data_IF_388194768366
#
_entry.id   IF_388194768366
#
_cell.length_a   1.000
_cell.length_b   1.000
_cell.length_c   1.000
_cell.angle_alpha   90.00
_cell.angle_beta   90.00
_cell.angle_gamma   90.00
#
_symmetry.space_group_name_H-M   'P 1'
#
loop_
_entity.id
_entity.type
_entity.pdbx_description
1 polymer ?
#
# COMPACT_ATOMS: atom_id res chain seq x y z
N UNK A 1 6.46 31.18 -7.01
CA UNK A 1 5.68 29.65 -6.77
C UNK A 1 4.44 30.08 -6.30
N UNK A 2 4.14 30.54 -4.86
CA UNK A 2 3.24 31.12 -4.47
C UNK A 2 1.91 31.43 -5.29
N UNK A 3 2.32 32.33 -5.89
CA UNK A 3 1.53 33.39 -6.19
C UNK A 3 0.71 32.90 -8.17
N UNK A 4 1.48 31.78 -8.46
CA UNK A 4 0.91 30.38 -9.86
C UNK A 4 0.20 30.08 -9.34
N UNK A 5 0.29 29.36 -8.32
CA UNK A 5 -0.99 28.39 -7.86
C UNK A 5 -2.33 29.07 -7.67
N UNK A 6 -2.21 30.23 -6.99
CA UNK A 6 -3.69 30.91 -6.74
C UNK A 6 -4.49 31.61 -8.15
N UNK A 7 -3.73 31.20 -9.30
CA UNK A 7 -3.93 31.96 -10.69
C UNK A 7 -4.69 30.63 -11.57
N UNK A 8 -4.28 29.75 -11.40
CA UNK A 8 -4.64 28.39 -11.67
C UNK A 8 -5.64 27.88 -11.03
N UNK A 9 -6.30 28.00 -9.63
CA UNK A 9 -7.28 27.74 -8.94
C UNK A 9 -8.24 28.80 -9.46
N UNK A 10 -8.30 30.22 -9.43
CA UNK A 10 -8.80 30.90 -9.81
C UNK A 10 -9.64 30.87 -11.38
N UNK A 11 -9.22 30.21 -12.22
CA UNK A 11 -9.39 30.25 -13.58
C UNK A 11 -10.49 29.04 -14.20
N UNK A 12 -10.08 27.91 -12.94
CA UNK A 12 -11.24 26.75 -12.62
C UNK A 12 -12.84 27.02 -12.39
N UNK A 13 -12.75 27.96 -11.76
CA UNK A 13 -14.43 28.51 -10.93
C UNK A 13 -15.03 29.41 -12.14
N UNK A 14 -14.62 30.25 -13.37
CA UNK A 14 -15.00 31.37 -13.91
C UNK A 14 -15.90 30.27 -15.43
N UNK A 15 -15.61 29.19 -15.40
CA UNK A 15 -16.24 28.09 -16.86
C UNK A 15 -17.75 27.77 -16.27
N UNK A 16 -18.12 27.84 -15.09
CA UNK A 16 -19.89 27.92 -14.82
C UNK A 16 -20.65 28.63 -14.79
N UNK A 17 -20.39 29.37 -15.46
CA UNK A 17 -21.29 30.67 -15.88
C UNK A 17 -22.34 30.87 -16.54
N UNK A 18 -21.73 30.02 -17.81
CA UNK A 18 -22.50 30.04 -19.29
C UNK A 18 -23.47 28.66 -19.68
N UNK A 19 -24.60 28.16 -18.98
CA UNK A 19 -24.84 27.41 -18.92
C UNK A 19 -26.52 28.19 -18.65
N UNK A 20 -27.37 28.52 -18.86
CA UNK A 20 -28.91 28.59 -18.78
C UNK A 20 -29.61 28.97 -20.28
N UNK A 21 -30.32 28.58 -20.48
CA UNK A 21 -31.23 28.88 -21.81
C UNK A 21 -31.19 27.94 -22.74
N UNK A 22 -32.08 26.73 -22.67
CA UNK A 22 -32.63 26.13 -23.99
C UNK A 22 -33.84 24.86 -24.04
N UNK A 23 -34.76 25.56 -24.46
CA UNK A 23 -35.62 24.80 -24.17
C UNK A 23 -35.84 23.19 -24.28
N UNK A 24 -37.05 22.79 -23.09
CA UNK A 24 -36.92 21.31 -23.07
C UNK A 24 -37.66 20.65 -23.54
N UNK A 25 -36.22 19.38 -24.37
CA UNK A 25 -37.20 18.58 -25.31
C UNK A 25 -37.70 17.28 -24.54
N UNK A 26 -38.48 16.71 -24.47
CA UNK A 26 -39.20 15.64 -24.21
C UNK A 26 -38.52 14.79 -23.28
N UNK A 27 -38.88 13.90 -22.08
CA UNK A 27 -38.20 12.89 -21.05
C UNK A 27 -37.73 11.93 -21.93
N UNK A 28 -36.68 11.99 -22.55
CA UNK A 28 -36.16 10.59 -22.66
C UNK A 28 -35.51 9.63 -21.42
N UNK A 29 -36.26 8.48 -20.82
CA UNK A 29 -35.66 8.26 -19.69
C UNK A 29 -34.44 8.23 -19.36
N UNK A 30 -33.82 8.70 -18.79
CA UNK A 30 -32.73 8.98 -18.02
C UNK A 30 -32.25 7.50 -17.62
N UNK A 31 -30.99 7.40 -18.28
CA UNK A 31 -30.54 5.84 -17.81
C UNK A 31 -30.34 5.68 -16.60
N UNK A 32 -31.21 5.08 -15.31
CA UNK A 32 -31.04 4.96 -14.16
C UNK A 32 -29.47 4.87 -13.69
N UNK A 33 -28.57 5.86 -13.32
CA UNK A 33 -27.28 5.75 -12.83
C UNK A 33 -27.66 4.80 -11.91
N UNK A 34 -26.95 3.08 -11.68
CA UNK A 34 -27.20 2.10 -11.01
C UNK A 34 -25.64 2.45 -10.29
N UNK A 35 -26.61 3.36 -8.83
CA UNK A 35 -25.72 3.93 -7.82
C UNK A 35 -24.97 2.73 -7.78
N UNK A 36 -23.57 2.16 -7.54
CA UNK A 36 -23.15 1.24 -6.84
C UNK A 36 -23.03 1.53 -5.75
N UNK A 37 -23.85 0.69 -4.87
CA UNK A 37 -23.62 0.69 -2.91
C UNK A 37 -22.03 0.98 -2.88
N UNK A 38 -20.96 1.98 -2.15
CA UNK A 38 -20.33 2.92 -2.13
C UNK A 38 -19.10 1.94 -1.60
N UNK A 39 -18.34 1.08 -2.57
CA UNK A 39 -16.95 0.56 -2.49
C UNK A 39 -16.07 1.46 -2.45
N UNK A 40 -15.78 2.92 -1.40
CA UNK A 40 -14.87 3.80 -1.14
C UNK A 40 -14.13 3.61 -0.29
N UNK A 41 -14.25 2.75 1.11
CA UNK A 41 -13.47 2.43 1.62
C UNK A 41 -12.97 0.81 1.50
N UNK A 42 -11.54 0.89 1.41
CA UNK A 42 -11.21 -0.31 0.75
C UNK A 42 -9.90 -0.91 2.07
N UNK A 43 -10.17 -1.89 3.07
CA UNK A 43 -8.91 -1.98 4.44
C UNK A 43 -8.72 -3.11 4.06
N UNK A 44 -6.97 -3.63 3.96
CA UNK A 44 -5.86 -4.92 3.57
C UNK A 44 -5.32 -4.74 5.13
N UNK A 45 -5.74 -6.44 5.16
CA UNK A 45 -4.86 -6.88 6.14
C UNK A 45 -3.73 -8.12 5.63
N UNK A 46 -2.51 -8.25 6.17
CA UNK A 46 -2.22 -9.33 5.17
C UNK A 46 -0.96 -10.18 5.68
N UNK A 47 0.19 -10.87 5.33
CA UNK A 47 1.21 -11.11 5.53
C UNK A 47 2.38 -10.61 4.06
N UNK A 48 3.06 -9.99 4.94
CA UNK A 48 3.99 -9.86 3.68
C UNK A 48 5.64 -10.59 4.04
N UNK A 49 5.80 -10.74 2.77
CA UNK A 49 7.33 -11.12 2.88
C UNK A 49 8.24 -10.70 1.42
N UNK A 50 9.70 -10.96 1.51
CA UNK A 50 10.71 -10.76 0.32
C UNK A 50 10.85 -11.18 -0.12
N UNK A 51 10.55 -10.74 -1.81
CA UNK A 51 11.39 -12.10 -2.63
C UNK A 51 12.65 -11.65 -2.86
N UNK A 52 13.84 -12.48 -3.46
CA UNK A 52 15.04 -12.39 -3.48
C UNK A 52 15.60 -11.90 -2.08
N UNK A 53 15.31 -12.65 -0.92
CA UNK A 53 15.91 -12.22 0.49
C UNK A 53 17.56 -13.11 0.10
N UNK A 54 18.72 -12.45 0.24
CA UNK A 54 20.21 -13.31 0.63
C UNK A 54 19.87 -14.40 1.93
N UNK A 55 20.29 -15.61 2.10
CA UNK A 55 20.63 -16.23 3.17
C UNK A 55 20.72 -15.51 4.44
N UNK A 56 21.89 -14.79 4.15
CA UNK A 56 22.13 -13.83 5.34
C UNK A 56 21.57 -13.22 6.33
N UNK A 57 20.14 -13.18 5.44
CA UNK A 57 19.12 -12.15 6.66
C UNK A 57 17.81 -13.21 6.93
N UNK A 58 17.82 -13.29 8.03
CA UNK A 58 16.92 -13.81 8.90
C UNK A 58 15.83 -13.40 9.12
N UNK A 59 14.82 -13.92 9.02
CA UNK A 59 13.33 -13.18 9.14
C UNK A 59 12.62 -14.14 10.00
N UNK A 60 11.84 -13.47 11.11
CA UNK A 60 10.67 -14.08 12.14
C UNK A 60 10.03 -13.81 12.14
N UNK A 61 8.67 -14.75 13.31
CA UNK A 61 7.90 -14.12 13.21
C UNK A 61 6.64 -14.32 12.66
N UNK A 62 5.42 -12.80 12.33
CA UNK A 62 4.69 -12.80 11.79
C UNK A 62 4.72 -10.89 10.86
N UNK A 63 5.17 -11.19 9.87
CA UNK A 63 5.94 -10.18 8.88
C UNK A 63 3.88 -9.74 8.44
N UNK A 64 3.92 -8.48 8.52
CA UNK A 64 2.25 -7.86 8.76
C UNK A 64 2.32 -6.91 8.00
N UNK A 65 1.37 -6.55 6.78
CA UNK A 65 0.81 -4.87 6.41
C UNK A 65 -0.25 -5.19 6.71
N UNK A 66 -0.67 -3.68 6.41
CA UNK A 66 -2.04 -2.84 7.19
C UNK A 66 -2.14 -1.76 5.64
N UNK A 67 -3.18 -1.87 5.40
CA UNK A 67 -3.13 -1.14 3.74
C UNK A 67 -5.05 -0.31 4.02
N UNK A 68 -5.03 1.34 4.08
CA UNK A 68 -6.40 1.31 4.00
C UNK A 68 -6.14 2.84 3.02
N UNK A 69 -7.06 2.58 2.03
CA UNK A 69 -7.50 3.30 0.65
C UNK A 69 -9.09 3.74 0.73
N UNK A 70 -9.20 4.95 -0.27
CA UNK A 70 -10.70 5.44 -0.54
C UNK A 70 -10.14 5.72 -1.83
N UNK A 71 -11.25 4.95 -2.98
CA UNK A 71 -11.32 5.20 -4.15
C UNK A 71 -12.57 5.39 -4.85
N UNK A 72 -12.66 6.07 -6.05
CA UNK A 72 -13.59 6.30 -6.58
C UNK A 72 -13.66 5.35 -7.99
N UNK A 73 -15.10 4.09 -7.84
CA UNK A 73 -15.18 3.53 -8.81
C UNK A 73 -16.06 4.39 -9.78
N UNK A 74 -15.86 3.92 -10.99
CA UNK A 74 -16.16 4.63 -12.18
C UNK A 74 -16.78 3.49 -12.89
N UNK A 75 -18.42 2.87 -13.53
CA UNK A 75 -19.11 1.57 -14.14
C UNK A 75 -18.57 2.25 -15.45
N UNK A 76 -18.15 1.37 -16.17
CA UNK A 76 -18.53 1.05 -17.96
C UNK A 76 -20.11 1.90 -18.24
N UNK A 77 -20.52 2.91 -19.14
CA UNK A 77 -21.76 2.51 -19.24
C UNK A 77 -22.40 1.52 -20.34
N UNK A 78 -21.51 0.92 -20.90
CA UNK A 78 -21.53 0.00 -22.05
C UNK A 78 -22.34 -1.21 -21.73
N UNK A 79 -21.44 -1.38 -20.25
CA UNK A 79 -21.58 -2.56 -19.18
C UNK A 79 -20.95 -2.42 -17.95
N UNK A 80 -21.81 -2.05 -17.46
CA UNK A 80 -21.99 -1.84 -15.54
C UNK A 80 -21.10 -2.94 -14.45
N UNK A 81 -20.99 -4.28 -15.48
CA UNK A 81 -20.04 -5.08 -14.34
C UNK A 81 -18.87 -4.67 -14.20
N UNK A 82 -18.07 -3.79 -15.44
CA UNK A 82 -17.02 -3.40 -15.31
C UNK A 82 -16.59 -2.34 -14.92
N UNK A 83 -15.48 -2.12 -14.44
CA UNK A 83 -15.28 -0.46 -13.77
C UNK A 83 -14.08 -0.67 -13.66
N UNK A 84 -13.48 0.94 -13.44
CA UNK A 84 -12.25 1.65 -13.40
C UNK A 84 -12.34 1.69 -11.87
N UNK A 85 -11.33 1.75 -10.70
CA UNK A 85 -11.26 2.14 -9.65
C UNK A 85 -9.64 3.03 -9.73
N UNK A 86 -10.30 4.55 -8.95
CA UNK A 86 -8.72 5.03 -8.65
C UNK A 86 -8.78 6.12 -7.02
N UNK A 87 -7.69 6.05 -6.42
CA UNK A 87 -7.88 6.91 -5.07
C UNK A 87 -6.80 6.58 -4.80
N UNK A 88 -6.81 6.83 -3.65
CA UNK A 88 -5.74 7.27 -2.70
C UNK A 88 -5.92 6.73 -1.08
N UNK A 89 -4.50 6.10 -0.77
CA UNK A 89 -4.45 5.80 0.71
C UNK A 89 -3.06 5.72 1.38
N UNK A 90 -2.78 4.69 2.24
CA UNK A 90 -1.18 4.49 2.77
C UNK A 90 -1.09 3.36 3.49
N UNK A 91 -0.32 2.79 3.01
CA UNK A 91 0.31 1.10 3.52
C UNK A 91 1.48 1.16 3.96
N UNK A 92 1.27 0.28 4.91
CA UNK A 92 2.52 0.06 5.92
C UNK A 92 2.89 -1.36 5.56
N UNK A 93 4.07 -1.81 5.85
CA UNK A 93 4.71 -3.26 5.93
C UNK A 93 5.61 -3.56 6.91
N UNK A 94 5.34 -4.19 7.41
CA UNK A 94 6.40 -4.49 8.74
C UNK A 94 6.82 -5.99 8.80
N UNK A 95 8.13 -6.12 8.72
CA UNK A 95 9.23 -6.88 8.19
C UNK A 95 9.71 -7.51 9.83
N UNK A 96 9.67 -8.52 10.08
CA UNK A 96 10.45 -9.26 11.52
C UNK A 96 12.14 -9.61 11.43
N UNK A 97 13.04 -9.17 11.85
CA UNK A 97 14.48 -10.23 11.88
C UNK A 97 14.76 -11.14 13.01
N UNK A 98 15.18 -12.16 12.55
CA UNK A 98 15.96 -12.47 13.81
C UNK A 98 17.54 -12.45 13.50
N UNK A 99 17.75 -12.27 14.44
CA UNK A 99 19.37 -11.59 15.45
C UNK A 99 20.26 -11.35 14.00
N UNK A 100 18.74 -10.36 13.91
CA UNK A 100 20.14 -9.64 12.19
C UNK A 100 20.01 -7.86 12.52
N UNK A 101 21.02 -7.31 12.91
CA UNK A 101 21.28 -6.05 12.20
C UNK A 101 20.55 -5.20 11.38
N UNK A 102 20.20 -4.24 11.36
CA UNK A 102 20.06 -3.50 9.83
C UNK A 102 20.34 -2.41 10.12
N UNK A 103 21.42 -2.01 9.33
CA UNK A 103 21.95 -0.44 9.77
C UNK A 103 21.60 0.60 8.95
N UNK A 104 20.32 0.80 9.48
CA UNK A 104 19.49 2.06 8.52
C UNK A 104 20.13 3.72 8.70
N UNK A 105 21.06 3.76 9.47
CA UNK A 105 21.19 4.85 10.20
C UNK A 105 22.80 5.09 10.07
N UNK A 106 23.51 3.97 9.95
CA UNK A 106 24.64 3.69 9.56
C UNK A 106 25.46 4.48 8.47
N UNK A 107 26.56 5.48 8.48
CA UNK A 107 27.14 6.35 7.93
C UNK A 107 28.14 5.59 7.16
N UNK A 108 27.43 4.29 6.08
CA UNK A 108 27.66 3.35 5.35
C UNK A 108 27.55 3.79 3.86
N UNK A 109 28.55 3.37 3.08
CA UNK A 109 27.90 3.57 1.10
C UNK A 109 26.94 2.69 1.07
N UNK A 110 27.00 1.59 1.99
CA UNK A 110 25.82 0.34 1.88
C UNK A 110 24.88 0.21 3.04
N UNK A 111 24.10 -0.51 2.48
CA UNK A 111 23.03 -0.67 3.52
C UNK A 111 23.50 -1.89 4.30
N UNK A 112 24.04 -1.86 5.40
CA UNK A 112 24.57 -3.57 5.78
C UNK A 112 23.45 -4.05 6.96
N UNK A 113 23.48 -5.56 6.55
CA UNK A 113 23.26 -6.41 7.16
C UNK A 113 24.17 -7.62 7.99
N UNK A 114 23.91 -7.71 9.31
CA UNK A 114 25.14 -8.43 10.12
C UNK A 114 24.25 -9.31 11.32
N UNK A 115 24.63 -10.45 11.19
CA UNK A 115 23.99 -11.63 11.44
C UNK A 115 24.66 -11.40 12.83
N UNK A 116 23.64 -11.46 13.82
CA UNK A 116 23.80 -11.54 15.69
C UNK A 116 23.76 -12.51 16.55
N UNK A 117 24.21 -13.59 16.16
CA UNK A 117 23.60 -14.88 16.74
C UNK A 117 24.51 -15.51 17.27
N UNK A 118 26.17 -14.92 17.29
CA UNK A 118 26.78 -15.37 18.39
C UNK A 118 27.07 -14.52 19.67
N UNK A 119 26.61 -12.70 18.90
CA UNK A 119 26.32 -11.70 19.75
C UNK A 119 25.13 -11.26 20.49
N UNK A 120 25.19 -10.03 21.08
CA UNK A 120 24.05 -9.23 21.91
C UNK A 120 23.01 -9.18 20.68
N UNK A 121 22.00 -9.57 20.66
CA UNK A 121 20.94 -9.08 20.03
C UNK A 121 19.78 -8.61 20.31
N UNK A 122 18.59 -7.93 20.25
CA UNK A 122 17.03 -7.77 20.30
C UNK A 122 16.24 -9.12 20.17
N UNK A 123 15.76 -8.87 21.12
CA UNK A 123 14.47 -10.39 21.07
C UNK A 123 13.80 -9.79 20.35
N UNK A 124 13.50 -8.72 20.10
CA UNK A 124 12.56 -7.78 18.77
C UNK A 124 13.13 -7.11 18.03
N UNK A 125 13.27 -7.19 16.81
CA UNK A 125 13.80 -6.66 15.33
C UNK A 125 13.15 -6.28 14.48
N UNK A 126 12.15 -5.07 14.14
CA UNK A 126 11.47 -4.93 12.90
C UNK A 126 11.46 -3.53 12.50
N UNK A 127 11.57 -3.81 10.90
CA UNK A 127 11.63 -2.99 9.65
C UNK A 127 10.49 -2.43 9.67
N UNK A 128 10.04 -1.54 9.79
CA UNK A 128 8.71 -0.83 8.76
C UNK A 128 8.82 0.30 8.23
N UNK A 129 7.77 0.24 7.06
CA UNK A 129 7.82 0.88 5.91
C UNK A 129 6.22 1.76 5.63
N UNK A 130 6.13 2.76 5.30
CA UNK A 130 5.00 3.48 5.25
C UNK A 130 5.03 4.02 4.00
N UNK A 131 4.18 4.17 3.09
CA UNK A 131 4.11 4.61 1.87
C UNK A 131 2.54 5.43 1.89
N UNK A 132 2.71 6.65 1.11
CA UNK A 132 1.25 7.31 1.03
C UNK A 132 0.88 6.26 -0.93
N UNK A 133 -0.09 5.75 -0.85
CA UNK A 133 -0.46 4.87 -2.29
C UNK A 133 -1.35 5.61 -2.86
N UNK A 134 -1.54 5.38 -4.80
CA UNK A 134 -2.49 5.86 -4.84
C UNK A 134 -2.34 4.17 -6.24
N UNK A 135 -3.46 3.75 -6.17
CA UNK A 135 -4.03 2.34 -6.78
C UNK A 135 -4.77 2.59 -8.06
N UNK A 136 -4.68 2.15 -8.88
CA UNK A 136 -5.77 2.36 -10.20
C UNK A 136 -5.98 0.75 -10.07
N UNK A 137 -7.05 0.29 -10.26
CA UNK A 137 -7.81 -0.74 -10.51
C UNK A 137 -9.12 -1.38 -11.15
N UNK A 138 -8.92 -2.25 -12.28
CA UNK A 138 -9.77 -2.41 -13.62
C UNK A 138 -10.29 -3.32 -12.61
N UNK A 139 -11.57 -3.65 -12.07
CA UNK A 139 -13.03 -4.45 -11.34
C UNK A 139 -13.96 -4.89 -12.10
N UNK A 140 -14.39 -6.04 -11.57
CA UNK A 140 -15.75 -7.10 -12.37
C UNK A 140 -16.22 -7.11 -11.20
N UNK A 141 -17.16 -6.78 -11.38
CA UNK A 141 -18.84 -7.57 -10.30
C UNK A 141 -19.72 -8.08 -11.03
N UNK A 142 -19.84 -9.56 -10.44
CA UNK A 142 -21.18 -10.56 -11.36
C UNK A 142 -21.98 -9.92 -10.98
N UNK A 143 -22.74 -8.98 -10.34
CA UNK A 143 -24.42 -8.43 -9.63
C UNK A 143 -24.03 -7.17 -9.37
N UNK A 144 -23.67 -5.92 -10.13
CA UNK A 144 -23.47 -4.60 -9.74
C UNK A 144 -24.65 -4.14 -8.95
N UNK A 145 -25.79 -4.33 -9.52
CA UNK A 145 -27.32 -4.01 -8.44
C UNK A 145 -27.11 -4.14 -6.81
N UNK A 146 -26.53 -5.73 -7.10
CA UNK A 146 -26.11 -6.16 -5.26
C UNK A 146 -25.27 -6.59 -4.75
N UNK A 147 -24.32 -5.81 -4.77
CA UNK A 147 -22.55 -5.86 -4.13
C UNK A 147 -22.39 -6.70 -3.14
N UNK A 148 -23.17 -6.85 -2.08
CA UNK A 148 -23.30 -7.61 -0.95
C UNK A 148 -23.21 -9.12 -1.36
N UNK A 149 -24.07 -9.17 -2.30
CA UNK A 149 -24.25 -10.90 -3.02
C UNK A 149 -23.63 -11.16 -4.71
N UNK A 150 -22.43 -10.24 -4.89
CA UNK A 150 -21.16 -10.02 -5.47
C UNK A 150 -20.14 -10.63 -5.72
N UNK A 151 -19.81 -11.80 -6.72
CA UNK A 151 -18.07 -11.85 -7.34
C UNK A 151 -17.51 -11.21 -7.66
N UNK A 152 -16.33 -10.49 -6.98
CA UNK A 152 -15.85 -9.22 -7.33
C UNK A 152 -14.19 -10.09 -7.02
N UNK A 153 -13.79 -9.53 -9.15
CA UNK A 153 -12.46 -9.58 -9.30
C UNK A 153 -11.72 -8.53 -9.44
N UNK A 154 -10.61 -8.10 -9.10
CA UNK A 154 -9.94 -6.75 -9.22
C UNK A 154 -8.35 -7.29 -10.02
N UNK A 155 -7.89 -6.35 -10.73
CA UNK A 155 -6.85 -6.18 -10.85
C UNK A 155 -6.30 -4.60 -11.09
N UNK A 156 -4.94 -4.74 -10.96
CA UNK A 156 -4.69 -3.41 -10.70
C UNK A 156 -2.91 -3.04 -10.47
N UNK A 157 -2.61 -1.66 -10.61
CA UNK A 157 -1.16 -1.38 -10.25
C UNK A 157 -1.48 -0.34 -9.36
N UNK A 158 -0.53 -0.23 -8.32
CA UNK A 158 -0.22 0.77 -7.40
C UNK A 158 0.93 1.53 -7.04
N UNK A 159 0.98 2.87 -7.18
CA UNK A 159 1.87 3.65 -7.44
C UNK A 159 2.13 4.22 -5.94
N UNK A 160 3.56 4.13 -5.35
CA UNK A 160 3.39 4.90 -3.82
C UNK A 160 4.36 5.93 -3.91
N UNK A 161 4.65 6.71 -2.57
CA UNK A 161 5.93 7.45 -2.12
C UNK A 161 5.77 7.14 -0.74
N UNK A 162 7.35 6.56 -0.51
CA UNK A 162 7.90 6.40 0.85
C UNK A 162 7.82 7.88 1.77
N UNK A 163 6.76 7.24 2.72
CA UNK A 163 6.69 8.33 4.05
C UNK A 163 7.72 8.31 5.10
N UNK A 164 7.64 6.92 5.58
CA UNK A 164 8.62 6.67 6.86
C UNK A 164 9.52 5.43 6.55
N UNK A 165 10.25 5.10 7.03
CA UNK A 165 10.94 3.79 7.19
C UNK A 165 11.96 3.90 8.65
N UNK A 166 11.39 2.87 9.21
CA UNK A 166 11.65 2.53 10.49
C UNK A 166 12.15 1.39 11.13
N UNK A 167 13.20 1.57 11.71
CA UNK A 167 13.79 -0.15 12.62
C UNK A 167 13.14 0.74 13.81
N UNK A 168 12.53 -0.92 14.65
CA UNK A 168 12.23 -0.55 16.17
C UNK A 168 12.59 -2.08 16.52
N UNK A 169 13.26 -1.89 17.71
CA UNK A 169 14.21 -2.79 17.99
C UNK A 169 13.75 -2.95 20.11
N UNK A 170 13.37 -3.66 20.50
CA UNK A 170 12.99 -3.91 21.80
C UNK A 170 13.68 -5.22 22.42
N UNK A 171 14.08 -4.97 23.68
CA UNK A 171 14.52 -6.04 24.79
C UNK A 171 16.04 -6.78 24.83
N UNK A 172 17.22 -5.79 24.59
CA UNK A 172 18.52 -6.42 24.33
C UNK A 172 18.61 -7.80 25.32
N UNK A 173 19.58 -8.70 24.63
CA UNK A 173 19.32 -10.18 24.86
C UNK A 173 20.98 -10.33 24.58
N UNK A 174 21.36 -11.41 25.35
CA UNK A 174 23.08 -11.99 24.81
C UNK A 174 22.41 -13.19 23.92
N UNK A 175 23.85 -13.38 23.79
CA UNK A 175 23.50 -14.69 22.42
C UNK A 175 22.74 -15.70 22.74
N UNK A 176 22.94 -16.33 24.30
CA UNK A 176 21.95 -17.33 24.52
C UNK A 176 20.71 -17.00 25.52
N UNK A 177 20.19 -15.45 24.45
CA UNK A 177 18.75 -15.38 25.29
C UNK A 177 18.22 -14.55 26.22
N UNK A 178 19.32 -14.64 27.49
CA UNK A 178 19.27 -13.75 28.86
C UNK A 178 19.03 -12.21 28.72
N UNK A 179 17.81 -11.87 29.06
CA UNK A 179 17.68 -10.34 28.66
C UNK A 179 19.04 -9.44 29.45
N UNK A 180 19.70 -8.81 28.77
CA UNK A 180 20.54 -7.78 29.45
C UNK A 180 19.93 -6.48 29.62
N UNK A 181 18.97 -5.47 28.81
CA UNK A 181 18.03 -4.72 29.21
C UNK A 181 17.18 -4.16 28.14
N UNK A 182 15.90 -3.83 29.35
CA UNK A 182 14.21 -3.80 28.63
C UNK A 182 14.40 -3.01 28.28
N UNK A 183 14.58 -2.23 27.24
CA UNK A 183 14.13 -0.92 26.19
C UNK A 183 13.67 -0.74 24.82
N UNK A 184 13.19 -0.06 24.48
CA UNK A 184 12.67 0.42 23.06
C UNK A 184 13.63 1.37 22.37
N UNK A 185 14.48 0.80 21.55
CA UNK A 185 15.03 2.05 20.49
C UNK A 185 14.46 2.29 19.11
N UNK A 186 14.43 3.28 18.14
CA UNK A 186 13.50 3.83 17.30
C UNK A 186 14.46 4.25 16.40
N UNK A 187 15.29 3.82 15.50
CA UNK A 187 15.74 4.28 14.62
C UNK A 187 15.16 4.53 13.34
N UNK A 188 15.09 5.98 12.59
CA UNK A 188 14.27 6.23 11.46
C UNK A 188 14.76 7.00 10.24
N UNK A 189 15.32 6.34 9.17
CA UNK A 189 15.92 6.97 7.96
C UNK A 189 15.47 6.17 6.77
N UNK A 190 15.28 7.20 5.75
CA UNK A 190 15.42 7.00 4.47
C UNK A 190 16.28 6.71 3.26
N UNK A 191 17.02 6.48 3.66
CA UNK A 191 18.82 6.80 2.99
C UNK A 191 18.83 5.78 1.82
N UNK A 192 18.44 4.37 2.56
CA UNK A 192 18.69 3.67 1.77
C UNK A 192 17.65 2.91 0.59
N UNK A 193 16.42 3.74 1.05
CA UNK A 193 15.06 3.13 0.68
C UNK A 193 14.63 3.98 -0.48
N UNK A 194 14.43 3.01 -1.75
CA UNK A 194 13.83 3.93 -2.97
C UNK A 194 12.66 4.76 -2.32
N UNK A 195 13.02 5.95 -3.19
CA UNK A 195 11.09 6.67 -2.74
C UNK A 195 10.08 6.33 -3.30
N UNK A 196 10.06 5.62 -4.10
CA UNK A 196 9.18 5.17 -4.94
C UNK A 196 8.45 3.92 -5.24
N UNK A 197 7.33 3.55 -5.12
CA UNK A 197 7.10 2.22 -4.70
C UNK A 197 6.41 1.75 -6.44
N UNK A 198 6.40 0.85 -6.98
CA UNK A 198 5.30 0.28 -7.72
C UNK A 198 4.84 -1.01 -7.64
N UNK A 199 3.85 -1.56 -8.07
CA UNK A 199 3.29 -2.79 -7.54
C UNK A 199 1.93 -3.41 -8.55
N UNK A 200 2.63 -4.51 -8.96
CA UNK A 200 0.31 -5.13 -9.67
C UNK A 200 0.26 -5.52 -8.27
N UNK A 201 -1.33 -5.08 -8.66
CA UNK A 201 -2.35 -5.80 -7.22
C UNK A 201 -3.55 -6.92 -7.75
N UNK A 202 -3.84 -8.01 -7.36
CA UNK A 202 -5.06 -8.87 -7.40
C UNK A 202 -5.66 -9.02 -6.28
N UNK A 203 -7.02 -8.87 -6.86
CA UNK A 203 -7.87 -9.50 -5.44
C UNK A 203 -9.03 -9.99 -6.22
N UNK A 204 -9.80 -11.11 -5.37
CA UNK A 204 -10.79 -11.97 -5.81
C UNK A 204 -11.66 -11.90 -4.83
N UNK A 205 -12.59 -12.09 -4.42
CA UNK A 205 -13.52 -12.20 -3.64
C UNK A 205 -15.49 -12.44 -3.42
N UNK A 206 -16.43 -12.15 -3.00
CA UNK A 206 -17.39 -12.34 -2.35
C UNK A 206 -17.96 -11.17 -1.77
N UNK A 207 -18.91 -10.26 -2.07
CA UNK A 207 -19.29 -9.43 -1.06
C UNK A 207 -18.17 -8.38 -0.32
N UNK A 208 -18.17 -8.18 0.78
CA UNK A 208 -17.41 -7.47 1.24
C UNK A 208 -15.60 -7.93 1.59
N UNK A 209 -16.14 -9.05 1.44
CA UNK A 209 -14.71 -9.76 1.83
C UNK A 209 -14.19 -10.10 0.57
N UNK A 210 -12.72 -10.11 0.16
CA UNK A 210 -11.83 -10.37 -1.00
C UNK A 210 -10.59 -11.18 -0.15
N UNK A 211 -9.82 -12.19 -1.07
CA UNK A 211 -8.50 -12.45 -0.95
C UNK A 211 -7.71 -11.28 -1.70
N UNK A 212 -6.53 -10.59 -1.16
CA UNK A 212 -5.66 -9.93 -2.27
C UNK A 212 -4.40 -10.57 -2.33
N UNK A 213 -3.63 -10.55 -3.98
CA UNK A 213 -2.22 -10.42 -3.54
C UNK A 213 -1.44 -8.86 -4.22
N UNK A 214 -0.35 -8.89 -3.59
CA UNK A 214 0.74 -7.72 -4.26
C UNK A 214 1.91 -7.69 -4.04
N UNK A 215 2.06 -7.44 -5.21
CA UNK A 215 3.69 -7.76 -5.79
C UNK A 215 4.72 -6.89 -6.03
N UNK A 216 5.88 -5.97 -5.63
CA UNK A 216 6.65 -4.97 -5.86
C UNK A 216 7.42 -5.04 -6.73
N UNK A 217 7.39 -4.20 -7.84
CA UNK A 217 7.91 -4.39 -9.20
C UNK A 217 9.26 -4.16 -8.86
N UNK A 218 9.50 -2.83 -8.87
CA UNK A 218 10.72 -1.96 -8.15
C UNK A 218 11.25 -2.68 -7.04
N UNK A 219 12.58 -2.56 -6.76
CA UNK A 219 12.99 -2.95 -5.66
C UNK A 219 12.62 -1.84 -4.21
N UNK A 220 12.89 -2.66 -3.08
CA UNK A 220 12.96 -1.91 -1.57
C UNK A 220 13.26 -0.62 -1.76
N UNK A 221 14.73 -0.83 -1.98
CA UNK A 221 16.39 -0.68 -2.01
C UNK A 221 16.85 0.24 -2.95
N UNK A 222 17.36 1.01 -3.05
CA UNK A 222 18.41 1.92 -3.84
C UNK A 222 18.93 1.05 -4.88
N UNK A 223 19.42 1.07 -5.59
CA UNK A 223 20.51 0.12 -6.56
C UNK A 223 21.63 0.62 -6.07
N UNK A 224 22.27 -0.71 -6.09
CA UNK A 224 23.76 -0.46 -5.76
C UNK A 224 24.02 -0.19 -4.12
N UNK A 225 23.19 -0.34 -3.65
CA UNK A 225 23.20 0.06 -2.30
C UNK A 225 22.78 -0.96 -0.96
N UNK A 226 22.31 -1.71 -1.57
CA UNK A 226 21.53 -2.77 -1.28
C UNK A 226 21.53 -3.76 -1.62
N UNK A 227 20.63 -5.67 -1.49
CA UNK A 227 20.25 -6.69 -2.25
C UNK A 227 18.69 -6.18 -2.75
N UNK A 228 18.53 -6.48 -4.06
CA UNK A 228 17.50 -6.64 -4.62
C UNK A 228 16.26 -7.50 -4.11
N UNK A 229 15.93 -6.64 -3.26
CA UNK A 229 14.65 -7.62 -2.69
C UNK A 229 13.09 -6.71 -2.84
N UNK A 230 12.22 -7.79 -3.04
CA UNK A 230 10.78 -7.14 -3.36
C UNK A 230 9.60 -7.57 -2.61
N UNK A 231 9.48 -6.61 -1.76
CA UNK A 231 8.07 -7.33 -1.09
C UNK A 231 7.13 -7.54 -2.13
N UNK A 232 5.74 -8.78 -1.35
CA UNK A 232 5.08 -9.31 -1.84
C UNK A 232 4.45 -9.21 -0.91
N UNK A 233 2.48 -9.44 -0.97
CA UNK A 233 1.62 -9.66 0.51
C UNK A 233 0.68 -10.75 -0.51
N UNK A 234 -0.01 -11.35 0.54
CA UNK A 234 -0.99 -12.11 0.63
C UNK A 234 -2.25 -11.54 1.71
N UNK A 235 -3.16 -11.34 1.51
CA UNK A 235 -3.95 -11.16 2.54
C UNK A 235 -5.33 -11.05 2.45
N UNK A 236 -6.23 -10.64 3.60
CA UNK A 236 -7.78 -9.80 3.60
C UNK A 236 -8.06 -8.51 3.12
N UNK A 237 -9.23 -8.54 2.49
CA UNK A 237 -9.53 -7.22 2.19
C UNK A 237 -10.50 -7.17 2.48
N UNK A 238 -11.72 -5.92 3.44
CA UNK A 238 -12.73 -5.60 3.56
C UNK A 238 -12.98 -4.34 2.52
N UNK A 239 -13.80 -4.48 1.82
CA UNK A 239 -14.56 -3.27 0.87
C UNK A 239 -16.08 -3.27 1.19
N UNK A 240 -16.56 -1.63 0.61
CA UNK A 240 -17.87 -1.62 0.91
C UNK A 240 -18.55 -1.32 1.99
N UNK A 241 -17.65 -0.54 2.95
CA UNK A 241 -17.80 -0.13 4.06
C UNK A 241 -18.49 1.33 3.91
#
# INVERSE_FOLDING_TARGET
MKKIFCVVLSTLIVTSIFAQDEPKPEAKKKPTIVSRANDHLLIQFGYTGWANIPDSINTKGFPRTFNAYFLFDFPFKSNPKISVAIGAGVGTDNLYFDKTYVGIKDITPTLEFHDLSDTTHFKKNKLATTYLEAPLELRFSSRPATPNKSVKVALGIKAGLLVQAHIKQKTEQTASGSTINDYIEKQSSKRFFNSSRFAGTARIGYGVFSVFGTYQINSLFKEGIAPDVRPWTIGLTLSGL
#
